data_IF_542697514680
#
_entry.id   IF_542697514680
#
_cell.length_a   1.000
_cell.length_b   1.000
_cell.length_c   1.000
_cell.angle_alpha   90.00
_cell.angle_beta   90.00
_cell.angle_gamma   90.00
#
_symmetry.space_group_name_H-M   'P 1'
#
loop_
_entity.id
_entity.type
_entity.pdbx_description
1 polymer ?
#
# COMPACT_ATOMS: atom_id res chain seq x y z
N UNK A 1 -11.90 -14.33 -1.73
CA UNK A 1 -12.10 -13.75 -2.68
C UNK A 1 -11.67 -14.07 -4.02
N UNK A 2 -12.46 -14.35 -5.39
CA UNK A 2 -12.43 -14.73 -6.24
C UNK A 2 -12.76 -13.58 -7.32
N UNK A 3 -11.93 -13.58 -8.34
CA UNK A 3 -12.53 -12.52 -9.66
C UNK A 3 -13.00 -13.70 -10.55
N UNK A 4 -14.10 -13.77 -11.40
CA UNK A 4 -14.20 -14.55 -12.46
C UNK A 4 -13.71 -13.76 -13.92
N UNK A 5 -12.35 -14.78 -14.05
CA UNK A 5 -11.51 -14.05 -15.20
C UNK A 5 -12.48 -13.98 -16.72
N UNK A 6 -13.90 -14.02 -16.70
CA UNK A 6 -14.40 -13.80 -18.29
C UNK A 6 -14.95 -12.67 -17.54
N UNK A 7 -14.79 -12.05 -16.77
CA UNK A 7 -16.00 -10.68 -16.75
C UNK A 7 -14.87 -9.49 -17.21
N UNK A 8 -15.43 -8.44 -17.88
CA UNK A 8 -14.12 -7.24 -18.69
C UNK A 8 -13.92 -6.15 -17.26
N UNK A 9 -14.15 -6.55 -16.26
CA UNK A 9 -13.81 -5.94 -14.78
C UNK A 9 -13.38 -6.82 -13.73
N UNK A 10 -13.01 -8.15 -14.35
CA UNK A 10 -12.29 -9.01 -13.06
C UNK A 10 -11.00 -7.95 -12.92
N UNK A 11 -11.20 -8.19 -10.65
CA UNK A 11 -10.09 -8.00 -10.58
C UNK A 11 -8.72 -9.00 -10.79
N UNK A 12 -7.19 -8.32 -10.73
CA UNK A 12 -5.85 -9.26 -10.55
C UNK A 12 -5.79 -9.36 -9.15
N UNK A 13 -4.61 -10.42 -9.28
CA UNK A 13 -4.12 -10.97 -7.73
C UNK A 13 -4.22 -10.21 -6.74
N UNK A 14 -3.20 -8.77 -7.45
CA UNK A 14 -3.12 -7.59 -6.28
C UNK A 14 -3.84 -6.61 -6.18
N UNK A 15 -4.76 -6.39 -6.58
CA UNK A 15 -6.36 -5.96 -6.75
C UNK A 15 -7.13 -6.93 -5.71
N UNK A 16 -7.36 -7.99 -5.62
CA UNK A 16 -7.87 -8.56 -4.96
C UNK A 16 -7.25 -8.89 -3.34
N UNK A 17 -5.82 -8.73 -3.65
CA UNK A 17 -4.91 -8.92 -2.18
C UNK A 17 -5.05 -7.33 -1.64
N UNK A 18 -5.18 -6.07 -2.26
CA UNK A 18 -5.55 -4.78 -1.67
C UNK A 18 -6.62 -4.65 -0.91
N UNK A 19 -7.73 -5.40 -1.70
CA UNK A 19 -9.27 -5.07 -1.45
C UNK A 19 -9.40 -6.27 0.26
N UNK A 20 -8.46 -7.44 0.06
CA UNK A 20 -8.31 -7.92 1.02
C UNK A 20 -7.61 -7.48 2.78
N UNK A 21 -6.26 -6.58 2.39
CA UNK A 21 -5.17 -6.38 3.29
C UNK A 21 -5.94 -4.64 3.49
N UNK A 22 -6.74 -4.39 2.96
CA UNK A 22 -6.87 -2.76 3.18
C UNK A 22 -8.63 -2.31 3.64
N UNK A 23 -8.90 -3.46 3.17
CA UNK A 23 -10.82 -3.06 3.41
C UNK A 23 -11.41 -3.99 4.71
N UNK A 24 -11.18 -5.65 3.86
CA UNK A 24 -12.16 -6.96 4.70
C UNK A 24 -11.04 -6.89 5.72
N UNK A 25 -9.92 -7.34 5.63
CA UNK A 25 -9.22 -7.15 7.24
C UNK A 25 -9.68 -6.34 8.39
N UNK A 26 -9.42 -4.78 8.24
CA UNK A 26 -9.76 -3.74 9.07
C UNK A 26 -11.11 -4.22 9.25
N UNK A 27 -12.21 -4.13 8.66
CA UNK A 27 -13.75 -4.65 8.75
C UNK A 27 -14.16 -5.84 9.79
N UNK A 28 -13.04 -6.87 9.60
CA UNK A 28 -13.28 -8.45 10.02
C UNK A 28 -12.51 -8.11 11.61
N UNK A 29 -11.22 -7.38 11.53
CA UNK A 29 -10.85 -7.00 12.87
C UNK A 29 -11.45 -6.86 13.77
N UNK A 30 -12.63 -5.72 13.23
CA UNK A 30 -13.11 -5.05 14.60
C UNK A 30 -14.27 -6.22 15.25
N UNK A 31 -14.54 -7.19 14.85
CA UNK A 31 -15.69 -8.06 15.12
C UNK A 31 -15.35 -8.07 16.07
N UNK A 32 -15.78 -8.32 17.35
CA UNK A 32 -15.49 -9.04 18.57
C UNK A 32 -15.24 -10.45 18.44
N UNK A 33 -14.29 -11.03 19.33
CA UNK A 33 -13.80 -11.99 19.71
C UNK A 33 -12.82 -12.43 18.87
N UNK A 34 -12.31 -11.62 17.51
CA UNK A 34 -11.43 -11.89 16.67
C UNK A 34 -10.42 -11.02 17.23
N UNK A 35 -9.09 -11.47 17.02
CA UNK A 35 -7.34 -11.29 17.53
C UNK A 35 -6.60 -10.96 16.20
N UNK A 36 -6.61 -11.16 15.03
CA UNK A 36 -6.18 -10.92 13.98
C UNK A 36 -6.85 -11.42 12.60
N UNK A 37 -6.56 -11.02 11.60
CA UNK A 37 -6.77 -11.44 10.16
C UNK A 37 -5.69 -11.31 9.84
N UNK A 38 -5.21 -12.92 9.24
CA UNK A 38 -4.15 -13.49 8.48
C UNK A 38 -4.58 -12.97 6.83
N UNK A 39 -3.88 -12.54 6.27
CA UNK A 39 -4.00 -12.32 4.49
C UNK A 39 -3.45 -13.76 4.08
N UNK A 40 -3.90 -14.46 3.09
CA UNK A 40 -2.95 -15.52 1.79
C UNK A 40 -3.34 -15.58 0.77
N UNK A 41 -2.99 -15.87 0.25
CA UNK A 41 -2.67 -16.06 -1.30
C UNK A 41 -2.32 -14.37 -2.12
N UNK A 42 -2.61 -14.13 -3.21
CA UNK A 42 -2.60 -12.80 -4.02
C UNK A 42 -1.09 -12.08 -4.02
N UNK A 43 -0.92 -10.85 -4.40
CA UNK A 43 0.32 -10.51 -5.09
C UNK A 43 -0.04 -9.19 -3.96
N UNK A 44 0.95 -8.89 -3.36
CA UNK A 44 1.20 -7.35 -2.73
C UNK A 44 1.80 -6.74 -3.88
N UNK A 45 1.32 -5.39 -4.01
CA UNK A 45 1.49 -4.50 -5.02
C UNK A 45 2.60 -3.67 -4.27
N UNK A 46 3.98 -3.23 -5.46
CA UNK A 46 4.79 -2.15 -4.43
C UNK A 46 5.22 -1.74 -5.59
N UNK A 47 6.16 -0.20 -5.89
CA UNK A 47 6.44 0.43 -6.13
C UNK A 47 8.39 -0.05 -5.97
N UNK A 48 8.26 -0.48 -6.98
CA UNK A 48 9.96 -0.75 -7.29
C UNK A 48 10.57 0.72 -8.08
N UNK A 49 11.82 0.91 -7.25
CA UNK A 49 12.96 2.43 -7.72
C UNK A 49 13.81 1.47 -8.50
N UNK A 50 14.05 1.48 -9.71
CA UNK A 50 14.90 0.66 -10.29
C UNK A 50 16.37 2.32 -10.43
N UNK A 51 17.35 1.79 -9.80
CA UNK A 51 18.42 2.88 -10.03
C UNK A 51 19.12 3.03 -11.29
N UNK A 52 19.70 3.54 -11.65
CA UNK A 52 20.59 3.83 -13.23
C UNK A 52 22.36 3.60 -12.48
N UNK A 53 22.80 2.87 -12.43
CA UNK A 53 24.12 2.77 -11.81
C UNK A 53 24.86 3.82 -12.80
N UNK A 54 25.00 4.11 -14.18
CA UNK A 54 25.56 5.00 -15.04
C UNK A 54 25.34 6.33 -14.50
N UNK A 55 23.73 6.43 -14.71
CA UNK A 55 23.50 8.17 -14.39
C UNK A 55 23.75 8.25 -12.91
N UNK A 56 23.81 7.38 -11.71
CA UNK A 56 24.34 7.61 -10.38
C UNK A 56 25.97 8.13 -10.28
N UNK A 57 26.77 7.51 -11.28
CA UNK A 57 28.74 7.74 -11.39
C UNK A 57 28.12 9.34 -12.14
N UNK A 58 27.12 9.74 -13.24
CA UNK A 58 27.84 11.19 -13.42
C UNK A 58 26.87 12.36 -12.86
N UNK A 59 26.20 11.69 -12.45
CA UNK A 59 25.39 12.64 -10.93
C UNK A 59 26.03 12.94 -9.95
N UNK A 60 27.54 11.54 -9.57
CA UNK A 60 28.11 11.95 -8.58
C UNK A 60 27.05 11.33 -6.91
N UNK A 61 26.16 10.43 -7.19
CA UNK A 61 24.67 10.23 -6.14
C UNK A 61 25.30 8.89 -6.01
N UNK A 62 25.54 8.71 -4.54
CA UNK A 62 25.37 7.40 -3.51
C UNK A 62 24.08 7.22 -3.74
N UNK A 63 23.49 5.52 -3.96
CA UNK A 63 22.73 4.88 -3.69
C UNK A 63 21.72 4.80 -2.30
N UNK A 64 22.62 5.18 -1.49
CA UNK A 64 22.73 6.02 0.17
C UNK A 64 21.35 6.90 0.04
N UNK A 65 21.92 7.71 -0.77
CA UNK A 65 20.98 9.33 -1.08
C UNK A 65 19.64 9.05 -1.39
N UNK A 66 19.19 7.82 -2.32
CA UNK A 66 18.24 7.74 -3.07
C UNK A 66 17.20 7.03 -1.86
N UNK A 67 17.92 6.05 -1.33
CA UNK A 67 16.88 5.53 0.32
C UNK A 67 16.64 6.81 1.04
N UNK A 68 17.62 7.43 1.28
CA UNK A 68 17.10 8.68 1.88
C UNK A 68 15.93 9.82 1.35
N UNK A 69 16.29 9.88 0.29
CA UNK A 69 15.18 10.78 -0.26
C UNK A 69 13.78 10.10 -0.66
N UNK A 70 13.88 9.07 -0.35
CA UNK A 70 12.42 8.47 -0.34
C UNK A 70 11.78 8.08 1.08
N UNK A 71 12.82 8.05 1.94
CA UNK A 71 12.01 8.13 3.32
C UNK A 71 12.04 9.60 3.90
N UNK A 72 12.19 10.56 3.10
CA UNK A 72 12.17 12.08 3.61
C UNK A 72 10.84 12.24 2.69
N UNK A 73 10.45 11.72 1.51
CA UNK A 73 9.32 12.17 0.75
C UNK A 73 7.83 11.46 1.41
N UNK A 74 7.86 10.49 1.79
CA UNK A 74 6.89 9.81 2.08
C UNK A 74 6.65 10.13 3.92
N UNK A 75 7.03 11.61 4.24
CA UNK A 75 6.54 12.27 5.60
C UNK A 75 5.74 13.15 5.92
N UNK A 76 4.83 12.95 6.46
CA UNK A 76 3.76 14.10 6.86
C UNK A 76 4.60 14.87 8.04
N UNK A 77 4.64 16.35 8.30
CA UNK A 77 5.29 17.16 8.67
C UNK A 77 4.11 18.02 9.55
N UNK A 78 4.30 17.99 10.71
CA UNK A 78 3.01 18.53 11.46
C UNK A 78 2.76 19.79 11.03
N UNK A 79 2.06 20.96 11.69
CA UNK A 79 1.13 21.90 11.49
C UNK A 79 2.21 22.96 12.07
N UNK A 80 2.79 23.73 11.35
CA UNK A 80 3.05 24.89 11.58
C UNK A 80 2.22 26.41 11.82
N UNK A 81 1.84 27.09 12.68
CA UNK A 81 0.96 28.12 12.34
C UNK A 81 2.25 29.15 12.18
N UNK A 82 1.20 30.00 11.15
CA UNK A 82 1.87 31.28 10.52
C UNK A 82 0.57 32.75 11.20
N UNK A 83 1.13 33.24 11.70
CA UNK A 83 0.07 34.79 12.14
C UNK A 83 0.71 36.00 10.90
N UNK A 84 -0.27 36.04 10.35
CA UNK A 84 -0.49 37.10 9.32
C UNK A 84 -1.47 38.01 9.45
N UNK A 85 -1.87 39.20 9.52
CA UNK A 85 -2.82 39.92 9.73
C UNK A 85 -4.00 39.93 10.42
N UNK A 86 -3.60 39.51 11.68
CA UNK A 86 -4.44 39.30 13.26
C UNK A 86 -5.53 37.73 12.82
N UNK A 87 -4.93 36.97 11.77
CA UNK A 87 -5.13 35.86 12.01
C UNK A 87 -4.27 34.65 11.72
N UNK A 88 -4.66 33.87 12.34
CA UNK A 88 -3.56 32.38 12.22
C UNK A 88 -4.13 31.44 11.31
N UNK A 89 -2.93 31.18 10.64
CA UNK A 89 -3.05 30.44 9.17
C UNK A 89 -2.27 28.83 9.73
N UNK A 90 -2.89 27.77 9.46
CA UNK A 90 -2.61 26.46 9.96
C UNK A 90 -1.66 25.85 8.87
N UNK A 91 -0.43 25.82 8.67
CA UNK A 91 0.18 25.17 7.25
C UNK A 91 0.49 24.01 7.88
N UNK A 92 -0.10 22.67 6.85
CA UNK A 92 0.14 21.55 7.14
C UNK A 92 0.83 21.25 5.87
N UNK A 93 2.20 20.52 5.91
CA UNK A 93 2.74 20.09 4.77
C UNK A 93 2.28 18.48 4.91
N UNK A 94 1.49 18.06 3.57
CA UNK A 94 1.00 16.52 3.79
C UNK A 94 2.28 16.13 2.36
N UNK A 95 2.87 15.34 2.69
CA UNK A 95 3.50 14.87 1.77
C UNK A 95 3.61 13.16 1.51
N UNK A 96 2.74 12.38 1.58
CA UNK A 96 2.05 11.07 1.52
C UNK A 96 2.62 10.70 -0.39
N UNK A 97 3.49 10.14 -0.60
CA UNK A 97 3.16 9.38 -1.92
C UNK A 97 1.84 9.04 -2.20
N UNK A 98 1.25 9.06 -3.21
CA UNK A 98 -0.06 8.42 -3.83
C UNK A 98 0.22 8.01 -5.55
N UNK A 99 0.91 7.75 -5.76
CA UNK A 99 1.64 7.36 -6.99
C UNK A 99 3.12 7.32 -7.44
N UNK A 100 3.28 6.88 -8.89
CA UNK A 100 4.74 6.87 -9.14
C UNK A 100 5.34 8.51 -9.62
N UNK A 101 4.65 9.45 -9.77
CA UNK A 101 4.63 10.52 -10.78
C UNK A 101 5.60 11.73 -9.18
N UNK A 102 4.71 10.92 -7.92
CA UNK A 102 5.03 11.62 -6.52
C UNK A 102 6.46 11.22 -6.45
N UNK A 103 6.98 10.11 -6.61
CA UNK A 103 8.30 9.50 -6.38
C UNK A 103 9.39 9.92 -7.34
N UNK A 104 9.03 9.59 -8.68
CA UNK A 104 10.22 10.85 -9.71
C UNK A 104 9.96 11.95 -9.52
N UNK A 105 8.89 12.22 -8.88
CA UNK A 105 9.64 14.11 -8.48
C UNK A 105 10.77 14.96 -7.15
N UNK A 106 10.29 13.44 -6.12
CA UNK A 106 11.39 13.80 -5.18
C UNK A 106 12.92 14.13 -5.47
N UNK A 107 13.17 15.44 -4.65
CA UNK A 107 14.66 15.71 -5.23
C UNK A 107 15.33 14.33 -4.23
N UNK A 108 16.21 14.54 -4.83
CA UNK A 108 17.40 13.84 -4.37
C UNK A 108 18.59 14.33 -3.33
N UNK A 109 18.41 15.81 -3.03
CA UNK A 109 18.89 16.96 -2.51
C UNK A 109 20.33 17.34 -3.20
N UNK A 110 21.03 16.62 -4.05
CA UNK A 110 21.82 16.90 -4.76
C UNK A 110 21.51 18.14 -5.63
N UNK A 111 22.42 19.37 -6.17
CA UNK A 111 21.95 20.10 -7.06
C UNK A 111 23.14 20.32 -8.00
N UNK A 112 23.19 20.29 -9.34
CA UNK A 112 24.03 20.44 -10.22
C UNK A 112 24.04 21.24 -11.06
N UNK A 113 24.73 22.39 -11.44
CA UNK A 113 24.52 23.65 -12.50
C UNK A 113 23.13 24.37 -11.65
N UNK A 114 22.92 24.50 -10.64
CA UNK A 114 21.71 25.23 -10.22
C UNK A 114 20.92 24.39 -10.17
N UNK A 115 20.57 23.30 -11.19
CA UNK A 115 19.30 22.06 -10.81
C UNK A 115 19.64 21.40 -10.00
N UNK A 116 18.01 20.95 -9.25
CA UNK A 116 17.86 20.02 -8.42
C UNK A 116 17.22 19.08 -9.10
N UNK A 117 18.36 17.55 -8.45
CA UNK A 117 18.54 16.62 -9.56
C UNK A 117 17.25 15.97 -8.56
N UNK A 118 16.37 14.95 -9.44
CA UNK A 118 15.15 14.14 -8.69
C UNK A 118 15.51 12.92 -8.80
N UNK A 119 14.73 11.84 -8.70
CA UNK A 119 14.65 10.74 -8.56
C UNK A 119 14.57 10.52 -10.05
N UNK A 120 13.50 11.05 -11.21
CA UNK A 120 13.20 10.38 -12.58
C UNK A 120 14.59 10.88 -13.12
N UNK A 121 15.73 11.68 -12.63
CA UNK A 121 17.04 11.56 -13.15
C UNK A 121 17.74 10.47 -13.49
N UNK A 122 17.73 9.65 -12.20
CA UNK A 122 18.78 8.68 -11.50
C UNK A 122 18.07 7.54 -11.43
N UNK A 123 16.70 6.96 -11.98
CA UNK A 123 16.27 5.87 -11.70
C UNK A 123 15.11 5.57 -12.40
N UNK A 124 14.26 4.61 -12.39
CA UNK A 124 12.85 4.16 -13.00
C UNK A 124 12.01 4.04 -11.82
N UNK A 125 11.21 4.21 -11.78
CA UNK A 125 9.53 3.80 -11.08
C UNK A 125 8.60 3.00 -11.77
N UNK A 126 8.77 1.53 -11.35
CA UNK A 126 6.91 0.65 -11.92
C UNK A 126 6.60 0.21 -10.81
N UNK A 127 5.51 0.13 -10.62
CA UNK A 127 4.43 -0.69 -9.84
C UNK A 127 4.80 -2.17 -10.51
N UNK A 128 5.41 -3.45 -9.41
CA UNK A 128 6.01 -4.39 -8.98
C UNK A 128 5.26 -5.43 -8.28
N UNK A 129 4.89 -6.46 -8.73
CA UNK A 129 4.38 -7.42 -7.76
C UNK A 129 5.75 -7.63 -6.67
N UNK A 130 4.99 -7.66 -5.44
CA UNK A 130 6.29 -8.10 -3.78
C UNK A 130 6.77 -9.94 -4.49
N UNK A 131 8.36 -10.00 -4.38
CA UNK A 131 8.22 -11.61 -4.51
C UNK A 131 7.53 -12.47 -3.66
N UNK A 132 6.62 -13.18 -4.20
CA UNK A 132 5.92 -14.09 -3.62
C UNK A 132 6.80 -15.30 -2.71
N UNK A 133 5.88 -15.31 -1.47
CA UNK A 133 6.18 -16.68 -0.67
C UNK A 133 5.30 -17.36 -0.69
N UNK A 134 4.09 -17.71 -1.45
CA UNK A 134 3.20 -18.56 -1.34
C UNK A 134 2.26 -18.38 -2.49
N UNK A 135 1.74 -19.22 -2.80
CA UNK A 135 0.00 -19.50 -3.30
C UNK A 135 -1.07 -19.80 -2.88
N UNK A 136 -2.49 -19.22 -2.72
CA UNK A 136 -3.35 -19.78 -2.47
C UNK A 136 -3.99 -19.98 -3.68
N UNK A 137 -4.89 -21.68 -3.37
CA UNK A 137 -5.67 -21.95 -5.01
C UNK A 137 -7.28 -22.20 -4.12
N UNK A 138 -8.53 -21.98 -4.66
CA UNK A 138 -9.51 -22.71 -4.15
C UNK A 138 -9.82 -23.96 -5.30
N UNK A 139 -10.52 -24.79 -5.17
CA UNK A 139 -11.03 -26.17 -5.74
C UNK A 139 -10.13 -26.57 -7.17
N UNK A 140 -9.06 -25.99 -7.65
CA UNK A 140 -8.27 -26.24 -8.53
C UNK A 140 -8.91 -25.67 -9.87
N UNK A 141 -9.41 -24.12 -9.43
CA UNK A 141 -9.80 -22.67 -10.45
C UNK A 141 -8.99 -21.95 -10.27
N UNK A 142 -7.07 -22.05 -9.92
CA UNK A 142 -6.66 -20.75 -9.98
C UNK A 142 -6.42 -20.30 -8.94
N UNK A 143 -5.40 -18.88 -8.66
CA UNK A 143 -5.22 -18.11 -7.71
C UNK A 143 -6.11 -17.61 -6.97
N UNK A 144 -6.26 -17.62 -5.75
CA UNK A 144 -7.72 -17.27 -4.72
C UNK A 144 -6.32 -16.02 -3.61
N UNK A 145 -7.47 -15.19 -3.41
CA UNK A 145 -7.02 -14.48 -2.32
C UNK A 145 -8.25 -14.83 -1.34
N UNK A 146 -7.54 -15.11 0.39
CA UNK A 146 -8.10 -15.41 1.39
C UNK A 146 -7.66 -14.42 2.31
N UNK A 147 -8.47 -14.76 3.95
CA UNK A 147 -8.44 -14.52 4.97
C UNK A 147 -8.02 -15.59 5.84
N UNK A 148 -7.55 -15.63 7.26
CA UNK A 148 -7.68 -16.69 8.00
C UNK A 148 -7.60 -16.09 9.15
N UNK A 149 -8.84 -16.03 9.88
CA UNK A 149 -9.63 -15.10 11.12
C UNK A 149 -9.06 -15.94 12.31
N UNK A 150 -8.16 -15.21 13.16
CA UNK A 150 -7.63 -15.78 14.33
C UNK A 150 -8.53 -15.57 15.58
N UNK A 151 -9.10 -16.43 16.31
CA UNK A 151 -10.11 -15.95 17.49
C UNK A 151 -9.31 -15.91 18.68
N UNK A 152 -9.68 -14.92 19.46
CA UNK A 152 -9.21 -14.70 20.88
C UNK A 152 -8.96 -15.85 21.74
N UNK A 153 -8.35 -15.77 22.11
CA UNK A 153 -8.34 -17.03 23.50
C UNK A 153 -9.28 -17.08 24.37
N UNK A 154 -10.08 -17.96 24.89
CA UNK A 154 -11.54 -18.08 25.82
C UNK A 154 -12.74 -17.80 25.33
N UNK A 155 -12.42 -17.09 24.36
CA UNK A 155 -14.25 -16.93 23.14
C UNK A 155 -14.81 -17.73 22.66
N UNK A 156 -15.87 -17.54 22.48
CA UNK A 156 -16.33 -18.58 21.91
C UNK A 156 -16.64 -18.99 20.51
N UNK A 157 -15.94 -19.72 19.77
CA UNK A 157 -16.09 -19.94 18.66
C UNK A 157 -17.01 -19.68 17.46
N UNK A 158 -18.35 -20.72 17.71
CA UNK A 158 -19.45 -20.25 16.95
C UNK A 158 -19.77 -18.96 17.52
N UNK A 159 -19.98 -18.52 18.21
CA UNK A 159 -20.36 -17.26 18.60
C UNK A 159 -19.41 -15.79 17.25
N UNK A 160 -18.22 -16.12 17.54
CA UNK A 160 -17.43 -15.31 16.22
C UNK A 160 -17.58 -15.45 15.23
N UNK A 161 -17.79 -16.63 14.70
CA UNK A 161 -17.77 -16.97 13.40
C UNK A 161 -19.39 -16.68 13.17
N UNK A 162 -20.58 -16.88 13.95
CA UNK A 162 -21.87 -16.16 13.54
C UNK A 162 -21.15 -14.93 13.14
N UNK A 163 -20.90 -14.23 14.13
CA UNK A 163 -20.58 -12.66 13.59
C UNK A 163 -19.84 -12.23 12.91
N UNK A 164 -18.63 -12.88 12.16
CA UNK A 164 -17.86 -12.98 11.12
C UNK A 164 -18.49 -12.91 10.04
N UNK A 165 -19.76 -14.16 9.93
CA UNK A 165 -20.30 -13.96 8.51
C UNK A 165 -21.39 -12.86 8.28
N UNK A 166 -21.66 -12.77 9.70
CA UNK A 166 -23.25 -11.55 10.03
C UNK A 166 -22.37 -10.48 9.20
N UNK A 167 -21.16 -9.39 9.79
CA UNK A 167 -20.41 -8.64 9.17
C UNK A 167 -19.77 -9.07 7.48
N UNK A 168 -19.63 -9.96 7.07
CA UNK A 168 -19.21 -9.93 5.74
C UNK A 168 -20.72 -10.21 5.24
N UNK A 169 -21.24 -10.62 5.15
CA UNK A 169 -23.37 -10.23 4.58
C UNK A 169 -23.16 -8.67 4.34
N UNK A 170 -23.20 -7.95 5.62
CA UNK A 170 -23.46 -6.68 5.38
C UNK A 170 -22.20 -5.68 4.18
N UNK A 171 -20.97 -6.40 4.50
CA UNK A 171 -20.35 -5.71 3.57
C UNK A 171 -20.25 -6.36 2.02
N UNK A 172 -20.48 -7.25 1.63
CA UNK A 172 -20.83 -7.32 0.29
C UNK A 172 -21.61 -6.47 -0.54
N UNK A 173 -22.44 -5.22 0.06
CA UNK A 173 -23.10 -4.31 -0.67
C UNK A 173 -22.27 -3.37 -0.94
N UNK A 174 -20.70 -2.98 -0.65
CA UNK A 174 -19.49 -2.29 -0.33
C UNK A 174 -18.59 -2.87 -1.35
N UNK A 175 -18.60 -4.27 -2.14
CA UNK A 175 -17.56 -5.03 -2.59
C UNK A 175 -18.22 -4.98 -3.86
N UNK A 176 -16.83 -4.66 -4.92
CA UNK A 176 -16.69 -4.66 -6.35
C UNK A 176 -17.28 -5.71 -6.69
N UNK A 177 -18.47 -5.89 -7.89
CA UNK A 177 -19.21 -7.01 -8.39
C UNK A 177 -18.12 -7.77 -9.00
#
# INVERSE_FOLDING_TARGET
LESDANQPNALDAGELRALQDWFLKFELQSVEGVSEVASVGGMVKQYQVIVDPEKLRAYNIQPSVIDIALKRGNRGTGASVIEMSEAEYMVTAQSYIQGIDDILALPTGVIQNGVSITIDDVAQVVESPLMRRGVAELNGKGETVGGIIVMRYGENAKATIDAVKEKLNALKAGLPE
#
